data_IF_258327853723
#
_entry.id   IF_258327853723
#
_cell.length_a   1.000
_cell.length_b   1.000
_cell.length_c   1.000
_cell.angle_alpha   90.00
_cell.angle_beta   90.00
_cell.angle_gamma   90.00
#
_symmetry.space_group_name_H-M   'P 1'
#
loop_
_entity.id
_entity.type
_entity.pdbx_description
1 polymer ?
#
# COMPACT_ATOMS: atom_id res chain seq x y z
N UNK A 1 -8.33 -23.08 -4.45
CA UNK A 1 -8.39 -21.43 -5.12
C UNK A 1 -8.36 -21.58 -6.72
N UNK A 2 -9.00 -20.99 -7.37
CA UNK A 2 -9.11 -21.11 -9.04
C UNK A 2 -7.74 -20.20 -9.51
N UNK A 3 -7.07 -20.38 -10.57
CA UNK A 3 -6.13 -19.66 -11.39
C UNK A 3 -5.86 -18.33 -11.03
N UNK A 4 -7.60 -17.85 -11.70
CA UNK A 4 -8.04 -16.45 -11.51
C UNK A 4 -8.12 -15.50 -10.19
N UNK A 5 -8.25 -16.46 -9.01
CA UNK A 5 -8.20 -15.75 -7.95
C UNK A 5 -6.35 -15.29 -7.62
N UNK A 6 -5.63 -16.66 -8.12
CA UNK A 6 -4.48 -16.32 -7.45
C UNK A 6 -3.89 -15.17 -8.43
N UNK A 7 -4.33 -14.64 -9.48
CA UNK A 7 -3.57 -13.57 -10.76
C UNK A 7 -4.20 -12.03 -9.89
N UNK A 8 -5.41 -12.18 -9.63
CA UNK A 8 -5.78 -11.23 -9.04
C UNK A 8 -5.32 -10.53 -7.55
N UNK A 9 -5.02 -11.87 -7.06
CA UNK A 9 -4.10 -11.22 -5.47
C UNK A 9 -2.84 -10.88 -6.11
N UNK A 10 -2.06 -11.55 -7.26
CA UNK A 10 -1.30 -11.12 -7.61
C UNK A 10 -0.80 -9.47 -8.09
N UNK A 11 -1.83 -9.11 -8.71
CA UNK A 11 -1.94 -7.88 -9.29
C UNK A 11 -2.56 -6.83 -8.20
N UNK A 12 -3.47 -7.37 -6.78
CA UNK A 12 -3.65 -6.37 -6.23
C UNK A 12 -2.22 -6.19 -5.33
N UNK A 13 -1.21 -7.12 -5.19
CA UNK A 13 0.36 -6.85 -4.02
C UNK A 13 0.91 -6.40 -4.98
N UNK A 14 0.61 -6.22 -6.41
CA UNK A 14 1.78 -5.47 -7.36
C UNK A 14 1.53 -4.28 -7.45
N UNK A 15 0.48 -4.00 -7.68
CA UNK A 15 -0.06 -2.17 -7.45
C UNK A 15 -0.33 -2.02 -6.10
N UNK A 16 -0.36 -2.50 -4.89
CA UNK A 16 0.09 -2.03 -3.89
C UNK A 16 2.01 -1.84 -3.75
N UNK A 17 1.93 -2.30 -3.97
CA UNK A 17 3.82 -2.05 -4.29
C UNK A 17 4.27 -1.01 -5.16
N UNK A 18 3.62 -0.45 -6.09
CA UNK A 18 3.98 0.41 -7.10
C UNK A 18 3.58 1.75 -6.13
N UNK A 19 2.22 1.71 -5.48
CA UNK A 19 1.63 2.55 -4.94
C UNK A 19 2.25 2.78 -3.63
N UNK A 20 3.39 1.86 -3.20
CA UNK A 20 3.90 1.97 -2.09
C UNK A 20 5.45 2.77 -2.36
N UNK A 21 5.67 2.41 -3.18
CA UNK A 21 6.68 3.28 -3.81
C UNK A 21 6.63 4.94 -4.20
N UNK A 22 5.54 4.99 -4.62
CA UNK A 22 5.05 6.51 -5.19
C UNK A 22 4.73 6.83 -3.83
N UNK A 23 3.89 6.46 -2.86
CA UNK A 23 3.83 7.05 -1.99
C UNK A 23 5.09 7.52 -0.53
N UNK A 24 6.12 6.80 -0.72
CA UNK A 24 7.60 7.02 -0.21
C UNK A 24 8.27 8.01 -1.14
N UNK A 25 8.02 7.78 -2.23
CA UNK A 25 8.62 9.01 -3.20
C UNK A 25 8.03 10.45 -2.82
N UNK A 26 6.65 10.72 -2.80
CA UNK A 26 5.78 11.91 -2.88
C UNK A 26 6.05 12.35 -0.76
N UNK A 27 6.23 11.50 0.10
CA UNK A 27 6.24 11.84 1.51
C UNK A 27 7.87 12.30 1.80
N UNK A 28 8.50 11.79 0.92
CA UNK A 28 10.03 12.29 1.27
C UNK A 28 10.02 13.52 0.58
N UNK A 29 9.58 13.72 -0.64
CA UNK A 29 9.60 15.46 -1.37
C UNK A 29 8.82 16.44 -0.23
N UNK A 30 7.47 15.77 0.42
CA UNK A 30 7.14 16.75 1.61
C UNK A 30 7.76 16.60 2.82
N UNK A 31 8.12 15.60 3.52
CA UNK A 31 9.51 15.47 4.20
C UNK A 31 10.30 16.70 4.24
N UNK A 32 11.27 16.79 2.92
CA UNK A 32 12.05 17.40 2.66
C UNK A 32 12.02 19.27 2.75
N UNK A 33 10.52 19.68 1.80
CA UNK A 33 10.13 20.67 2.13
C UNK A 33 9.65 21.14 3.42
N UNK A 34 9.26 20.18 4.76
CA UNK A 34 8.51 20.89 5.53
C UNK A 34 10.03 20.98 6.39
N UNK A 35 11.11 20.36 5.84
CA UNK A 35 12.58 20.87 6.74
C UNK A 35 12.67 22.06 6.54
N UNK A 36 12.55 23.07 5.58
CA UNK A 36 12.88 24.19 4.74
C UNK A 36 13.87 24.22 3.88
N UNK A 37 13.70 22.11 3.17
CA UNK A 37 14.41 22.16 2.23
C UNK A 37 13.68 22.89 0.68
N UNK A 38 14.85 23.35 0.10
CA UNK A 38 14.20 24.22 -1.54
C UNK A 38 13.56 23.60 -2.15
N UNK A 39 12.32 23.43 -2.62
CA UNK A 39 11.67 22.54 -3.47
C UNK A 39 11.11 23.18 -4.61
N UNK A 40 11.32 23.18 -5.85
CA UNK A 40 10.43 23.51 -7.03
C UNK A 40 8.76 23.51 -6.72
N UNK A 41 8.48 24.91 -7.18
CA UNK A 41 6.99 25.03 -6.77
C UNK A 41 6.07 23.99 -7.74
N UNK A 42 6.69 23.40 -8.96
CA UNK A 42 5.72 22.58 -9.43
C UNK A 42 5.72 20.75 -8.65
N UNK A 43 7.03 20.40 -8.16
CA UNK A 43 6.76 19.55 -7.20
C UNK A 43 6.26 19.23 -6.19
N UNK A 44 6.33 20.69 -5.41
CA UNK A 44 5.01 20.61 -4.29
C UNK A 44 3.96 20.61 -4.50
N UNK A 45 3.61 21.34 -5.32
CA UNK A 45 1.70 21.36 -5.57
C UNK A 45 1.94 19.99 -6.15
N UNK A 46 2.68 18.82 -6.89
CA UNK A 46 2.73 17.56 -7.44
C UNK A 46 2.56 16.87 -6.34
N UNK A 47 3.40 16.93 -5.35
CA UNK A 47 3.44 15.91 -4.23
C UNK A 47 2.39 16.08 -2.97
N UNK A 48 2.00 17.52 -2.37
CA UNK A 48 0.77 18.05 -1.81
C UNK A 48 -0.55 16.95 -2.05
N UNK A 49 -0.74 17.37 -3.51
CA UNK A 49 -1.95 16.76 -4.69
C UNK A 49 -2.07 14.95 -4.57
N UNK A 50 -1.00 14.68 -5.40
CA UNK A 50 -0.86 12.90 -5.20
C UNK A 50 -0.76 12.17 -3.82
N UNK A 51 0.39 13.18 -3.29
CA UNK A 51 0.26 11.84 -1.82
C UNK A 51 -1.03 11.86 -1.10
N UNK A 52 -2.14 12.75 -0.48
CA UNK A 52 -2.95 12.44 -0.15
C UNK A 52 -4.35 11.16 -0.99
N UNK A 53 -4.33 11.94 -2.34
CA UNK A 53 -5.04 10.69 -3.03
C UNK A 53 -4.13 9.36 -3.25
N UNK A 54 -2.76 8.93 -3.58
CA UNK A 54 -2.36 7.78 -3.52
C UNK A 54 -2.53 7.09 -1.68
N UNK A 55 -2.09 7.71 -0.76
CA UNK A 55 -2.63 7.20 0.33
C UNK A 55 -4.34 6.76 0.40
N UNK A 56 -5.46 7.43 -0.04
CA UNK A 56 -6.55 6.73 -0.38
C UNK A 56 -6.62 5.52 -1.01
N UNK A 57 -6.11 5.45 -1.82
CA UNK A 57 -6.21 4.03 -3.21
C UNK A 57 -5.20 3.03 -2.09
N UNK A 58 -4.14 3.46 -1.67
CA UNK A 58 -3.42 2.51 -1.06
C UNK A 58 -4.00 1.50 0.28
N UNK A 59 -4.93 2.60 0.89
CA UNK A 59 -6.33 2.41 2.10
C UNK A 59 -6.83 1.51 1.31
N UNK A 60 -7.62 1.51 0.45
CA UNK A 60 -8.82 1.15 -0.55
C UNK A 60 -8.29 -0.49 -1.18
N UNK A 61 -6.92 -0.40 -1.70
CA UNK A 61 -6.38 -1.39 -2.08
C UNK A 61 -5.96 -2.45 -0.95
N UNK A 62 -5.65 -1.57 0.11
CA UNK A 62 -5.03 -2.64 1.36
C UNK A 62 -6.29 -3.30 1.91
N UNK A 63 -7.35 -2.51 2.33
CA UNK A 63 -8.83 -3.36 2.67
C UNK A 63 -9.31 -4.13 1.43
N UNK A 64 -8.99 -4.50 0.22
CA UNK A 64 -8.92 -5.00 -0.57
C UNK A 64 -8.56 -6.54 -0.48
N UNK A 65 -7.39 -6.14 -0.23
CA UNK A 65 -6.19 -6.92 -0.18
C UNK A 65 -6.09 -7.98 0.95
N UNK A 66 -6.65 -7.43 1.92
CA UNK A 66 -7.34 -8.52 3.03
C UNK A 66 -8.25 -9.23 3.37
N UNK A 67 -9.02 -8.47 2.59
CA UNK A 67 -10.64 -8.99 2.14
C UNK A 67 -10.13 -10.66 1.13
N UNK A 68 -9.64 -10.13 0.18
CA UNK A 68 -9.23 -11.29 -0.04
C UNK A 68 -8.66 -12.44 -0.16
N UNK A 69 -7.71 -11.90 0.92
CA UNK A 69 -6.47 -12.78 2.16
C UNK A 69 -7.20 -13.35 2.96
N UNK A 70 -8.50 -13.35 3.66
CA UNK A 70 -9.03 -13.30 4.94
C UNK A 70 -8.49 -14.79 5.46
N UNK A 71 -9.09 -15.84 4.68
CA UNK A 71 -9.35 -16.92 4.34
C UNK A 71 -7.95 -17.91 4.20
N UNK A 72 -6.45 -17.09 3.89
CA UNK A 72 -5.43 -17.54 4.51
C UNK A 72 -5.11 -17.35 5.67
N UNK A 73 -5.66 -15.68 5.47
CA UNK A 73 -5.45 -15.23 6.97
C UNK A 73 -5.51 -16.25 8.57
N UNK A 74 -6.86 -16.35 8.39
CA UNK A 74 -7.48 -17.15 9.27
C UNK A 74 -7.04 -18.87 9.58
N UNK A 75 -6.71 -19.20 8.45
CA UNK A 75 -5.46 -20.54 8.50
C UNK A 75 -4.54 -20.54 9.08
N UNK A 76 -4.08 -19.24 8.63
CA UNK A 76 -2.00 -18.90 9.29
C UNK A 76 -2.19 -18.71 10.86
N UNK A 77 -3.50 -17.63 11.68
CA UNK A 77 -3.93 -17.87 12.63
C UNK A 77 -4.34 -18.98 13.66
N UNK A 78 -4.80 -19.97 13.07
CA UNK A 78 -5.08 -21.22 13.51
C UNK A 78 -4.13 -21.93 13.44
N UNK A 79 -2.78 -21.83 12.68
CA UNK A 79 -2.04 -22.78 12.51
C UNK A 79 -0.81 -22.75 13.81
N UNK A 80 -0.62 -21.43 13.54
CA UNK A 80 0.05 -20.87 15.01
C UNK A 80 -0.56 -20.87 16.16
N UNK A 81 -2.17 -20.84 16.52
CA UNK A 81 -2.60 -21.40 17.41
C UNK A 81 -2.20 -23.04 18.18
N UNK A 82 -2.01 -23.16 17.35
CA UNK A 82 -2.29 -25.22 17.37
C UNK A 82 -0.12 -25.45 17.27
N UNK A 83 0.51 -24.57 17.03
CA UNK A 83 1.85 -24.95 17.18
C UNK A 83 1.96 -24.40 18.73
N UNK A 84 1.21 -23.26 19.33
CA UNK A 84 1.31 -22.90 20.59
C UNK A 84 0.71 -23.64 21.59
N UNK A 85 -0.23 -24.88 21.33
CA UNK A 85 0.04 -25.95 22.60
C UNK A 85 1.01 -27.49 22.20
#
# INVERSE_FOLDING_TARGET
MTKTTIRIRGVVTLSMLILLLFMVTTGSMLLVAQRGGVMPLPLWNFATRAHPVGGFLFLALGIGHAALNWKLFESDLKALREKKQ
#
